data_IF_218536416995
#
_entry.id   IF_218536416995
#
_cell.length_a   1.000
_cell.length_b   1.000
_cell.length_c   1.000
_cell.angle_alpha   90.00
_cell.angle_beta   90.00
_cell.angle_gamma   90.00
#
_symmetry.space_group_name_H-M   'P 1'
#
loop_
_entity.id
_entity.type
_entity.pdbx_description
1 polymer ?
#
# COMPACT_ATOMS: atom_id res chain seq x y z
N UNK A 1 4.93 -9.67 55.52
CA UNK A 1 5.07 -8.54 56.39
C UNK A 1 5.42 -7.44 55.21
N UNK A 2 4.42 -6.76 55.19
CA UNK A 2 3.96 -5.06 54.14
C UNK A 2 5.14 -5.18 53.08
N UNK A 3 4.41 -5.27 52.14
CA UNK A 3 3.61 -4.08 50.72
C UNK A 3 4.50 -3.15 50.43
N UNK A 4 4.58 -3.21 49.40
CA UNK A 4 4.35 -1.77 48.87
C UNK A 4 4.32 -2.06 47.18
N UNK A 5 2.84 -1.67 46.51
CA UNK A 5 2.72 -1.21 44.98
C UNK A 5 3.16 0.01 44.10
N UNK A 6 3.83 0.06 43.68
CA UNK A 6 3.70 1.39 42.38
C UNK A 6 2.32 1.15 41.77
N UNK A 7 1.66 2.35 41.54
CA UNK A 7 0.32 2.58 41.12
C UNK A 7 -0.15 2.35 39.62
N UNK A 8 -0.94 2.19 38.99
CA UNK A 8 -1.87 2.37 38.12
C UNK A 8 -1.60 3.76 37.94
N UNK A 9 -1.25 3.79 36.53
CA UNK A 9 -1.58 5.38 35.68
C UNK A 9 -2.13 5.14 34.73
N UNK A 10 -3.23 5.83 34.73
CA UNK A 10 -3.71 5.99 33.46
C UNK A 10 -3.25 6.11 32.15
N UNK A 11 -3.52 4.60 31.36
CA UNK A 11 -3.00 5.11 29.69
C UNK A 11 -4.22 5.47 28.82
N UNK A 12 -4.48 7.13 29.44
CA UNK A 12 -5.28 7.46 28.10
C UNK A 12 -4.50 7.85 26.61
N UNK A 13 -5.52 7.17 25.97
CA UNK A 13 -5.51 7.07 24.60
C UNK A 13 -4.75 8.70 24.04
N UNK A 14 -3.30 8.46 23.65
CA UNK A 14 -3.34 9.33 22.53
C UNK A 14 -3.01 8.74 21.27
N UNK A 15 -4.19 8.73 20.23
CA UNK A 15 -4.21 8.68 19.08
C UNK A 15 -3.77 9.64 18.38
N UNK A 16 -2.92 9.41 17.40
CA UNK A 16 -2.68 10.00 16.27
C UNK A 16 -2.18 11.48 15.79
N UNK A 17 -1.78 12.57 17.21
CA UNK A 17 -1.43 13.71 17.62
C UNK A 17 0.22 14.01 17.59
N UNK A 18 1.32 12.83 17.69
CA UNK A 18 2.56 12.77 17.95
C UNK A 18 3.39 13.00 16.87
N UNK A 19 3.40 13.09 15.46
CA UNK A 19 4.19 12.73 14.37
C UNK A 19 4.74 13.71 13.81
N UNK A 20 4.70 14.96 14.87
CA UNK A 20 6.20 15.72 14.53
C UNK A 20 7.73 15.50 15.35
N UNK A 21 7.35 13.85 15.70
CA UNK A 21 8.18 13.67 16.57
C UNK A 21 9.46 12.95 15.77
N UNK A 22 9.67 12.97 14.54
CA UNK A 22 10.10 12.04 13.78
C UNK A 22 10.77 12.87 12.96
N UNK A 23 12.13 13.95 12.44
CA UNK A 23 13.25 14.15 11.66
C UNK A 23 13.89 15.29 13.11
N UNK A 24 14.53 15.42 14.36
CA UNK A 24 14.85 17.05 14.52
C UNK A 24 16.49 17.14 13.65
N UNK A 25 17.01 16.39 12.85
CA UNK A 25 17.77 16.28 11.79
C UNK A 25 17.41 16.96 10.34
N UNK A 26 16.02 16.80 9.97
CA UNK A 26 15.82 17.27 8.76
C UNK A 26 16.10 18.62 7.96
N UNK A 27 16.93 19.47 8.87
CA UNK A 27 17.46 21.06 8.61
C UNK A 27 18.74 20.93 7.14
N UNK A 28 19.22 19.41 6.92
CA UNK A 28 20.51 18.82 6.13
C UNK A 28 19.77 18.64 4.88
N UNK A 29 18.91 18.11 4.73
CA UNK A 29 18.56 17.49 3.77
C UNK A 29 18.22 18.33 2.30
N UNK A 30 19.16 18.08 1.35
CA UNK A 30 19.29 18.92 -0.24
C UNK A 30 17.97 19.31 -0.54
N UNK A 31 16.98 18.35 -0.62
CA UNK A 31 15.89 18.64 -0.95
C UNK A 31 14.77 19.63 0.29
N UNK A 32 14.64 19.41 1.53
CA UNK A 32 14.62 20.68 2.22
C UNK A 32 15.21 21.79 1.94
N UNK A 33 16.57 21.80 1.95
CA UNK A 33 17.03 23.18 1.32
C UNK A 33 16.86 23.88 -0.23
N UNK A 34 16.54 23.04 -1.13
CA UNK A 34 16.24 23.66 -2.40
C UNK A 34 14.59 24.23 -2.01
N UNK A 35 13.71 23.28 -1.28
CA UNK A 35 12.06 23.69 -1.36
C UNK A 35 12.46 24.90 -0.15
N UNK A 36 13.20 25.21 0.58
CA UNK A 36 13.36 26.33 1.45
C UNK A 36 13.62 27.58 1.09
N UNK A 37 14.42 27.41 -0.21
CA UNK A 37 15.36 28.89 -1.35
C UNK A 37 14.05 28.79 -2.14
N UNK A 38 12.66 28.04 -2.32
CA UNK A 38 11.67 28.62 -2.79
C UNK A 38 11.24 29.99 -2.13
N UNK A 39 10.82 31.68 -3.01
CA UNK A 39 10.38 31.91 -2.57
C UNK A 39 8.47 31.88 -1.79
N UNK A 40 8.08 30.37 -2.73
CA UNK A 40 6.56 30.42 -2.03
C UNK A 40 6.52 28.87 -2.08
N UNK A 41 6.20 28.53 -0.93
CA UNK A 41 6.42 26.94 -0.46
C UNK A 41 4.90 26.27 -0.52
N UNK A 42 4.32 25.69 -1.19
CA UNK A 42 3.22 25.02 -1.80
C UNK A 42 3.06 23.89 -0.75
N UNK A 43 2.24 23.86 0.39
CA UNK A 43 1.85 22.51 1.28
C UNK A 43 1.82 21.70 0.69
N UNK A 44 2.44 20.21 1.10
CA UNK A 44 1.85 19.22 0.45
C UNK A 44 0.68 18.98 0.52
N UNK A 45 -0.27 17.83 -0.57
CA UNK A 45 -1.35 18.09 0.12
C UNK A 45 -1.99 16.52 0.79
N UNK A 46 -1.78 16.21 1.60
CA UNK A 46 -1.77 15.35 2.44
C UNK A 46 -2.65 14.24 2.15
N UNK A 47 -3.94 14.71 2.59
CA UNK A 47 -5.07 14.25 1.66
C UNK A 47 -5.48 14.07 0.59
N UNK A 48 -4.81 14.36 -0.60
CA UNK A 48 -4.90 13.94 -1.81
C UNK A 48 -3.83 12.50 -2.10
N UNK A 49 -3.22 12.42 -1.07
CA UNK A 49 -1.98 11.56 -1.27
C UNK A 49 -2.45 9.89 -1.29
N UNK A 50 -3.82 9.96 -0.16
CA UNK A 50 -3.45 8.40 0.34
C UNK A 50 -5.26 8.47 1.26
N UNK A 51 -6.32 7.24 0.35
CA UNK A 51 -7.47 7.71 0.98
C UNK A 51 -8.24 8.18 0.04
N UNK A 52 -9.62 8.04 0.65
CA UNK A 52 -10.35 8.56 -0.46
C UNK A 52 -10.74 9.31 -1.47
N UNK A 53 -9.72 10.43 -0.85
CA UNK A 53 -9.30 11.60 -1.58
C UNK A 53 -7.73 11.83 -2.26
N UNK A 54 -7.95 10.31 -2.48
CA UNK A 54 -6.44 10.32 -3.27
C UNK A 54 -6.29 10.84 -4.86
N UNK A 55 -5.67 11.59 -5.24
CA UNK A 55 -5.69 12.27 -6.66
C UNK A 55 -4.53 12.70 -7.16
N UNK A 56 -4.77 12.91 -8.58
CA UNK A 56 -3.50 13.76 -9.35
C UNK A 56 -2.53 15.01 -8.54
N UNK A 57 -3.04 16.01 -7.63
CA UNK A 57 -2.82 17.02 -6.85
C UNK A 57 -0.98 16.40 -6.07
N UNK A 58 -1.31 15.59 -5.24
CA UNK A 58 0.25 14.82 -4.72
C UNK A 58 1.09 14.29 -5.63
N UNK A 59 1.19 14.01 -6.86
CA UNK A 59 1.77 13.58 -7.98
C UNK A 59 2.27 14.95 -8.40
N UNK A 60 1.31 16.00 -8.91
CA UNK A 60 1.80 17.27 -9.26
C UNK A 60 2.82 17.86 -8.12
N UNK A 61 2.33 18.24 -7.29
CA UNK A 61 3.22 18.38 -6.12
C UNK A 61 4.57 18.34 -6.49
N UNK A 62 4.82 16.76 -6.40
CA UNK A 62 6.10 15.89 -6.20
C UNK A 62 6.60 16.24 -7.53
N UNK A 63 6.07 16.15 -8.52
CA UNK A 63 6.69 16.46 -9.92
C UNK A 63 7.29 17.71 -10.01
N UNK A 64 6.35 18.94 -9.71
CA UNK A 64 7.08 20.31 -9.53
C UNK A 64 7.96 20.45 -8.46
N UNK A 65 8.47 19.64 -7.07
CA UNK A 65 9.61 19.64 -6.40
C UNK A 65 10.60 18.83 -7.16
N UNK A 66 10.27 18.10 -8.24
CA UNK A 66 11.61 17.51 -8.78
C UNK A 66 12.24 18.19 -9.88
N UNK A 67 11.36 18.92 -10.67
CA UNK A 67 11.42 19.39 -11.48
C UNK A 67 12.35 20.84 -10.71
N UNK A 68 12.50 21.52 -9.89
CA UNK A 68 13.09 22.54 -9.01
C UNK A 68 14.25 21.83 -8.56
N UNK A 69 14.61 21.01 -7.66
CA UNK A 69 15.45 20.36 -7.36
C UNK A 69 16.56 19.82 -8.72
N UNK A 70 16.30 19.55 -9.73
CA UNK A 70 16.62 18.86 -11.07
C UNK A 70 17.44 20.11 -11.26
N UNK A 71 16.33 20.90 -11.84
CA UNK A 71 16.96 22.88 -12.18
C UNK A 71 18.11 23.43 -11.21
N UNK A 72 17.43 23.56 -10.18
CA UNK A 72 18.71 24.28 -9.00
C UNK A 72 20.07 23.40 -8.99
N UNK A 73 19.62 22.38 -8.07
CA UNK A 73 21.03 21.78 -7.96
C UNK A 73 21.52 20.38 -8.25
N UNK A 74 20.94 19.80 -9.31
CA UNK A 74 21.69 19.41 -10.63
C UNK A 74 22.23 17.89 -9.75
N UNK A 75 21.62 16.87 -8.76
CA UNK A 75 22.24 15.71 -8.30
C UNK A 75 22.38 14.98 -9.38
N UNK A 76 23.66 13.76 -8.90
CA UNK A 76 23.95 12.62 -9.52
C UNK A 76 22.46 11.60 -10.21
N UNK A 77 21.73 11.19 -8.61
CA UNK A 77 20.85 10.75 -8.73
C UNK A 77 19.40 11.33 -7.88
N UNK A 78 18.53 11.27 -8.62
CA UNK A 78 16.85 11.64 -8.52
C UNK A 78 16.10 10.74 -8.83
N UNK A 79 15.47 10.34 -7.55
CA UNK A 79 14.42 9.08 -7.82
C UNK A 79 12.98 9.86 -7.04
N UNK A 80 12.21 10.05 -8.16
CA UNK A 80 10.63 10.67 -7.81
C UNK A 80 9.47 9.47 -8.13
N UNK A 81 8.38 9.30 -7.18
CA UNK A 81 7.21 8.84 -7.28
C UNK A 81 6.11 9.72 -7.67
N UNK A 82 5.48 8.97 -8.32
CA UNK A 82 4.10 9.32 -8.96
C UNK A 82 3.12 8.24 -8.53
N UNK A 83 2.53 8.71 -7.21
CA UNK A 83 1.48 7.43 -6.71
C UNK A 83 0.23 7.11 -7.34
N UNK A 84 -0.31 8.76 -7.59
CA UNK A 84 -1.57 9.01 -8.05
C UNK A 84 -2.49 7.37 -8.96
N UNK A 85 -1.39 7.10 -9.97
CA UNK A 85 -1.73 6.01 -11.10
C UNK A 85 -1.99 4.68 -10.63
N UNK A 86 -1.64 4.27 -9.48
CA UNK A 86 -1.85 2.92 -8.45
C UNK A 86 -2.89 2.75 -7.51
N UNK A 87 -3.64 4.00 -7.21
CA UNK A 87 -4.95 4.56 -6.47
C UNK A 87 -6.09 4.06 -7.68
N UNK A 88 -5.93 4.73 -8.48
CA UNK A 88 -7.17 4.90 -9.75
C UNK A 88 -7.38 3.82 -10.67
N UNK A 89 -6.18 2.95 -10.75
CA UNK A 89 -6.40 1.70 -11.55
C UNK A 89 -6.79 0.75 -9.85
N UNK A 90 -6.61 0.75 -8.95
CA UNK A 90 -7.42 0.06 -7.97
C UNK A 90 -8.78 0.50 -7.52
N UNK A 91 -9.26 1.88 -7.54
CA UNK A 91 -10.53 2.60 -7.25
C UNK A 91 -11.31 1.84 -9.18
N UNK A 92 -11.03 1.95 -9.90
CA UNK A 92 -11.60 1.95 -11.35
C UNK A 92 -11.04 1.07 -12.37
N UNK A 93 -10.51 0.29 -11.63
CA UNK A 93 -9.80 -0.91 -12.56
C UNK A 93 -9.20 -0.46 -13.76
N UNK A 94 -7.97 -1.32 -14.30
CA UNK A 94 -6.90 -1.31 -15.89
C UNK A 94 -7.86 -0.82 -16.83
N UNK A 95 -9.11 -1.53 -16.89
CA UNK A 95 -9.58 -1.29 -18.51
C UNK A 95 -10.81 -0.27 -18.79
N UNK A 96 -11.04 0.37 -17.86
CA UNK A 96 -12.03 2.09 -17.90
C UNK A 96 -11.23 2.44 -18.41
N UNK A 97 -11.98 3.95 -18.94
CA UNK A 97 -11.98 5.51 -19.08
C UNK A 97 -11.10 6.62 -18.78
N UNK A 98 -11.53 6.03 -17.45
CA UNK A 98 -10.89 6.58 -16.05
C UNK A 98 -9.52 5.94 -15.62
N UNK A 99 -9.01 5.12 -16.39
CA UNK A 99 -7.42 4.25 -15.82
C UNK A 99 -6.51 4.78 -17.14
N UNK A 100 -7.63 5.18 -18.32
CA UNK A 100 -7.16 5.86 -19.56
C UNK A 100 -6.73 7.33 -19.17
N UNK A 101 -7.41 8.12 -18.42
CA UNK A 101 -7.54 9.58 -17.47
C UNK A 101 -6.44 9.83 -16.93
N UNK A 102 -6.68 8.86 -15.83
CA UNK A 102 -5.54 8.54 -15.17
C UNK A 102 -3.93 8.74 -15.71
N UNK A 103 -4.00 7.22 -16.37
CA UNK A 103 -2.97 7.27 -17.37
C UNK A 103 -1.87 8.81 -18.04
N UNK A 104 -3.19 9.65 -18.30
CA UNK A 104 -3.05 10.92 -19.65
C UNK A 104 -2.43 11.82 -18.11
N UNK A 105 -3.07 11.87 -16.80
CA UNK A 105 -2.97 13.13 -16.44
C UNK A 105 -1.18 12.79 -15.62
N UNK A 106 -0.99 11.71 -15.19
CA UNK A 106 0.48 11.00 -14.51
C UNK A 106 1.67 11.60 -15.84
N UNK A 107 1.55 11.15 -17.32
CA UNK A 107 2.16 11.64 -17.97
C UNK A 107 1.83 12.99 -18.35
N UNK A 108 1.35 13.34 -18.36
CA UNK A 108 1.38 15.12 -18.18
C UNK A 108 2.80 15.61 -17.43
N UNK A 109 2.49 15.44 -15.79
CA UNK A 109 3.46 15.21 -14.84
C UNK A 109 4.35 15.09 -15.16
N UNK A 110 4.58 13.51 -15.41
CA UNK A 110 5.69 12.88 -15.92
C UNK A 110 6.46 13.52 -16.96
N UNK A 111 6.13 14.24 -17.93
CA UNK A 111 6.48 14.97 -19.39
C UNK A 111 7.48 16.17 -18.80
N UNK A 112 7.37 17.02 -17.57
CA UNK A 112 7.06 18.36 -16.96
C UNK A 112 8.87 17.58 -16.00
N UNK A 113 8.45 16.67 -15.58
CA UNK A 113 9.73 16.06 -14.24
C UNK A 113 10.91 15.56 -15.69
N UNK A 114 10.91 14.76 -16.68
CA UNK A 114 11.43 14.19 -18.15
C UNK A 114 11.97 15.38 -19.02
N UNK A 115 11.61 16.69 -19.54
CA UNK A 115 11.87 17.36 -19.89
C UNK A 115 12.90 18.38 -18.91
N UNK A 116 12.93 18.61 -17.67
CA UNK A 116 13.13 19.27 -16.76
C UNK A 116 14.92 18.46 -16.46
N UNK A 117 15.20 17.33 -17.02
CA UNK A 117 15.83 16.57 -16.34
C UNK A 117 16.35 16.29 -17.90
N UNK A 118 15.89 16.24 -18.90
CA UNK A 118 16.70 16.11 -20.36
C UNK A 118 17.22 17.06 -20.67
N UNK A 119 16.52 18.37 -19.94
CA UNK A 119 17.37 19.79 -20.10
C UNK A 119 18.37 20.29 -19.76
N UNK A 120 18.86 19.39 -18.77
CA UNK A 120 20.22 19.67 -18.24
C UNK A 120 21.36 18.17 -17.81
N UNK A 121 21.10 17.43 -19.52
CA UNK A 121 21.51 16.51 -19.87
C UNK A 121 21.78 15.12 -18.90
N UNK A 122 20.62 15.11 -18.00
CA UNK A 122 20.46 14.12 -17.27
C UNK A 122 19.60 12.47 -18.12
N UNK A 123 20.44 11.43 -17.98
CA UNK A 123 19.57 9.88 -18.43
C UNK A 123 18.02 9.91 -17.80
N UNK A 124 17.49 10.05 -18.60
CA UNK A 124 15.71 9.44 -17.93
C UNK A 124 15.57 7.89 -17.68
N UNK A 125 15.06 7.18 -16.61
CA UNK A 125 14.54 5.90 -16.40
C UNK A 125 13.09 6.25 -15.83
N UNK A 126 11.98 5.93 -16.70
CA UNK A 126 10.86 5.52 -15.97
C UNK A 126 10.54 4.28 -15.80
N UNK A 127 9.91 3.56 -14.65
CA UNK A 127 9.54 2.70 -13.95
C UNK A 127 8.09 2.32 -13.60
N UNK A 128 7.98 1.22 -13.77
CA UNK A 128 6.42 0.75 -12.78
C UNK A 128 7.06 -0.61 -12.41
N UNK A 129 6.64 -0.58 -10.98
CA UNK A 129 7.21 -1.80 -9.75
C UNK A 129 6.34 -3.20 -10.31
N UNK A 130 5.05 -3.08 -10.89
CA UNK A 130 4.27 -4.07 -11.17
C UNK A 130 2.90 -3.66 -12.48
N UNK A 131 2.38 -4.28 -12.72
CA UNK A 131 0.98 -3.78 -13.31
C UNK A 131 0.03 -4.34 -12.14
N UNK A 132 -1.57 -3.64 -12.56
CA UNK A 132 -2.65 -3.61 -12.16
C UNK A 132 -3.41 -4.80 -12.85
N UNK A 133 -4.01 -5.46 -12.77
CA UNK A 133 -5.32 -6.25 -13.13
C UNK A 133 -6.78 -5.97 -12.70
N UNK A 134 -7.86 -6.52 -13.56
CA UNK A 134 -8.80 -6.21 -12.93
C UNK A 134 -9.41 -7.02 -11.27
N UNK A 135 -9.82 -6.47 -10.62
CA UNK A 135 -10.32 -7.25 -9.64
C UNK A 135 -11.77 -7.57 -9.36
N UNK A 136 -12.26 -8.89 -9.03
CA UNK A 136 -13.32 -9.28 -9.46
C UNK A 136 -14.10 -10.25 -8.31
N UNK A 137 -13.23 -10.86 -7.63
CA UNK A 137 -13.56 -11.73 -6.28
C UNK A 137 -12.56 -11.56 -5.27
N UNK A 138 -12.95 -11.06 -4.52
CA UNK A 138 -12.51 -10.90 -3.11
C UNK A 138 -12.55 -11.97 -2.12
N UNK A 139 -11.12 -12.44 -1.71
CA UNK A 139 -11.21 -14.28 -1.07
C UNK A 139 -10.72 -13.69 0.53
N UNK A 140 -12.19 -13.80 1.51
CA UNK A 140 -11.95 -13.83 2.41
C UNK A 140 -11.03 -14.56 3.35
N UNK A 141 -9.73 -14.59 3.27
CA UNK A 141 -8.87 -15.86 3.59
C UNK A 141 -8.52 -15.99 4.76
N UNK A 142 -8.86 -15.03 5.12
CA UNK A 142 -9.09 -15.06 7.36
C UNK A 142 -10.52 -15.09 8.00
N UNK A 143 -10.96 -15.37 7.49
CA UNK A 143 -12.42 -15.96 7.71
C UNK A 143 -12.73 -17.35 7.25
N UNK A 144 -11.97 -17.68 6.19
CA UNK A 144 -11.56 -18.86 6.06
C UNK A 144 -10.58 -19.83 6.88
N UNK A 145 -9.67 -19.21 7.60
CA UNK A 145 -9.38 -19.76 8.96
C UNK A 145 -9.67 -20.03 9.92
N UNK A 146 -10.42 -18.73 10.23
CA UNK A 146 -11.22 -18.90 11.51
C UNK A 146 -12.39 -19.95 11.72
N UNK A 147 -12.95 -19.75 10.32
CA UNK A 147 -14.27 -20.89 10.32
C UNK A 147 -13.51 -22.84 10.64
N UNK A 148 -12.52 -22.61 10.15
CA UNK A 148 -11.66 -23.85 10.65
C UNK A 148 -10.86 -23.92 12.13
N UNK A 149 -11.23 -22.43 12.97
CA UNK A 149 -10.85 -22.73 14.35
C UNK A 149 -8.81 -22.47 14.28
N UNK A 150 -8.40 -22.41 13.40
CA UNK A 150 -7.01 -21.52 12.99
C UNK A 150 -6.61 -20.11 13.68
N UNK A 151 -7.34 -19.34 13.39
CA UNK A 151 -7.22 -18.18 13.73
C UNK A 151 -8.19 -17.54 14.75
N UNK A 152 -7.52 -16.98 16.20
CA UNK A 152 -8.21 -16.64 17.06
C UNK A 152 -8.30 -14.74 16.97
N UNK A 153 -9.48 -14.77 17.87
CA UNK A 153 -9.91 -13.47 18.04
C UNK A 153 -10.52 -12.95 19.33
N UNK A 154 -9.56 -12.10 19.96
CA UNK A 154 -10.15 -11.75 21.86
C UNK A 154 -11.48 -10.45 21.54
N UNK A 155 -12.25 -10.18 22.36
CA UNK A 155 -13.45 -9.30 22.48
C UNK A 155 -13.46 -8.47 23.37
N UNK A 156 -12.97 -7.05 22.46
CA UNK A 156 -13.15 -5.51 23.89
C UNK A 156 -14.29 -4.56 22.87
N UNK A 157 -14.81 -4.67 23.95
CA UNK A 157 -16.29 -3.32 23.72
C UNK A 157 -16.94 -4.33 22.40
N UNK A 158 -17.63 -5.27 22.37
CA UNK A 158 -18.12 -5.77 21.15
C UNK A 158 -17.21 -6.27 20.19
N UNK A 159 -16.24 -5.98 19.92
CA UNK A 159 -15.11 -5.82 18.55
C UNK A 159 -14.50 -6.85 19.10
N UNK A 160 -14.36 -7.61 17.55
CA UNK A 160 -13.39 -8.55 18.01
C UNK A 160 -11.66 -8.14 17.20
N UNK A 161 -10.92 -8.59 17.80
CA UNK A 161 -9.48 -7.93 17.58
C UNK A 161 -8.44 -9.74 17.07
N UNK A 162 -8.11 -9.39 16.36
CA UNK A 162 -7.09 -10.54 16.25
C UNK A 162 -6.14 -10.84 16.84
N UNK A 163 -5.94 -11.91 17.54
CA UNK A 163 -4.98 -12.61 18.32
C UNK A 163 -3.52 -13.24 17.68
N UNK A 164 -2.94 -13.25 17.26
CA UNK A 164 -1.55 -13.64 16.42
C UNK A 164 -0.77 -14.46 17.23
N UNK A 165 -1.00 -14.34 18.97
CA UNK A 165 -0.47 -15.29 19.88
C UNK A 165 -0.71 -16.31 20.38
N UNK A 166 -2.50 -16.68 20.15
CA UNK A 166 -3.26 -17.77 20.50
C UNK A 166 -3.54 -18.48 18.96
N UNK A 167 -3.54 -17.89 17.94
CA UNK A 167 -3.90 -18.17 16.47
C UNK A 167 -3.26 -19.34 16.53
N UNK A 168 -3.56 -20.11 15.58
CA UNK A 168 -2.36 -21.57 14.98
C UNK A 168 -2.23 -21.41 13.54
N UNK A 169 -2.69 -20.27 13.29
CA UNK A 169 -2.08 -20.22 11.34
C UNK A 169 -3.19 -18.49 11.64
N UNK A 170 -2.75 -17.72 10.76
CA UNK A 170 -3.25 -15.90 10.29
C UNK A 170 -2.33 -15.69 9.20
N UNK A 171 -3.46 -14.75 8.30
CA UNK A 171 -2.73 -14.47 7.11
C UNK A 171 -2.68 -12.99 7.02
N UNK A 172 -1.48 -12.37 6.35
CA UNK A 172 -1.21 -10.87 6.58
C UNK A 172 -1.61 -10.88 4.70
N UNK A 173 -2.89 -10.12 4.07
CA UNK A 173 -3.29 -10.10 2.94
C UNK A 173 -2.32 -8.71 2.10
N UNK A 174 -2.03 -8.75 1.31
CA UNK A 174 -1.81 -7.42 0.44
C UNK A 174 -2.21 -8.39 -1.06
N UNK A 175 -3.72 -7.57 -1.66
CA UNK A 175 -3.86 -7.92 -2.87
C UNK A 175 -3.93 -9.24 -3.36
N UNK A 176 -3.13 -9.75 -4.29
CA UNK A 176 -3.14 -10.89 -4.75
C UNK A 176 -2.14 -12.26 -3.95
N UNK A 177 -1.88 -11.26 -2.97
CA UNK A 177 -0.18 -12.14 -2.13
C UNK A 177 -1.06 -12.60 -0.45
N UNK A 178 -0.86 -13.67 -0.03
CA UNK A 178 -1.04 -13.19 1.63
C UNK A 178 0.08 -14.15 2.00
N UNK A 179 1.22 -13.87 3.20
CA UNK A 179 1.74 -14.40 3.95
C UNK A 179 0.48 -14.97 4.58
N UNK A 180 0.72 -16.53 5.03
CA UNK A 180 0.21 -17.23 5.79
C UNK A 180 1.15 -17.44 7.08
N UNK A 181 0.95 -17.33 8.12
CA UNK A 181 1.86 -17.38 9.81
C UNK A 181 1.08 -18.37 10.29
N UNK A 182 1.86 -19.70 10.52
CA UNK A 182 1.77 -20.71 10.69
C UNK A 182 2.46 -21.51 12.12
N UNK A 183 1.56 -21.30 13.30
CA UNK A 183 2.55 -21.71 14.52
C UNK A 183 3.17 -22.71 14.72
N UNK A 184 2.99 -23.78 14.42
CA UNK A 184 3.17 -25.15 14.69
C UNK A 184 3.85 -26.22 13.28
N UNK A 185 4.85 -26.45 12.99
CA UNK A 185 5.20 -27.17 11.70
C UNK A 185 4.50 -28.14 11.71
N UNK A 186 3.81 -28.59 12.57
CA UNK A 186 2.77 -30.18 12.26
C UNK A 186 1.46 -29.67 11.79
N UNK A 187 1.83 -28.22 11.77
CA UNK A 187 -0.55 -27.44 10.80
C UNK A 187 0.18 -27.49 9.58
N UNK A 188 1.37 -27.02 9.49
CA UNK A 188 1.62 -26.82 7.74
C UNK A 188 0.62 -27.87 6.80
N UNK A 189 0.45 -29.00 6.55
CA UNK A 189 -0.38 -29.48 5.82
C UNK A 189 -1.67 -29.35 5.95
N UNK A 190 -1.95 -29.28 7.08
CA UNK A 190 -3.74 -29.05 7.22
C UNK A 190 -4.02 -27.13 7.03
N UNK A 191 -2.94 -26.51 7.03
CA UNK A 191 -3.38 -25.26 6.63
C UNK A 191 -3.51 -25.20 5.05
N UNK A 192 -2.57 -25.79 4.77
CA UNK A 192 -1.90 -25.82 2.91
C UNK A 192 -3.31 -26.63 2.43
N UNK A 193 -4.05 -27.45 2.78
CA UNK A 193 -4.63 -28.40 2.29
C UNK A 193 -6.35 -27.73 2.38
N UNK A 194 -6.47 -27.00 3.68
CA UNK A 194 -7.17 -25.80 3.72
C UNK A 194 -7.48 -24.93 2.95
N UNK A 195 -5.99 -24.17 2.19
CA UNK A 195 -6.58 -23.10 1.76
C UNK A 195 -5.96 -22.83 0.06
N UNK A 196 -5.51 -24.35 -0.35
CA UNK A 196 -5.81 -25.07 -0.93
C UNK A 196 -7.32 -25.25 -2.15
N UNK A 197 -8.50 -25.11 -0.90
CA UNK A 197 -9.58 -25.29 -0.95
C UNK A 197 -10.30 -24.26 -0.96
N UNK A 198 -9.41 -23.35 -0.78
CA UNK A 198 -10.46 -21.82 -0.98
C UNK A 198 -10.84 -21.44 -2.45
N UNK A 199 -12.27 -21.52 -2.84
CA UNK A 199 -12.14 -20.90 -4.50
C UNK A 199 -11.84 -19.24 -4.44
N UNK A 200 -10.78 -19.05 -5.51
CA UNK A 200 -9.93 -17.72 -5.64
C UNK A 200 -8.51 -18.00 -5.31
N UNK A 201 -7.67 -18.84 -4.82
CA UNK A 201 -6.69 -19.22 -4.23
C UNK A 201 -5.84 -20.50 -5.44
N UNK A 202 -5.28 -19.69 -6.31
CA UNK A 202 -4.75 -20.41 -7.22
C UNK A 202 -3.10 -21.29 -6.63
N UNK A 203 -2.34 -20.69 -5.82
CA UNK A 203 -1.42 -21.13 -5.53
C UNK A 203 -1.09 -21.21 -3.70
N UNK A 204 -0.75 -22.41 -2.92
CA UNK A 204 -0.04 -22.07 -1.67
C UNK A 204 1.28 -22.74 -1.83
N UNK A 205 2.28 -21.89 -1.91
CA UNK A 205 3.66 -21.86 -1.58
C UNK A 205 4.21 -22.28 -0.46
N UNK A 206 4.58 -23.83 -0.34
CA UNK A 206 5.53 -24.13 0.91
C UNK A 206 7.01 -23.50 0.55
N UNK A 207 8.05 -24.15 1.63
CA UNK A 207 9.17 -23.85 1.67
C UNK A 207 9.99 -23.95 0.03
N UNK A 208 9.45 -25.07 -0.41
CA UNK A 208 10.22 -25.37 -2.33
C UNK A 208 9.59 -24.14 -3.03
N UNK A 209 8.21 -24.25 -2.56
CA UNK A 209 8.09 -23.20 -3.92
C UNK A 209 8.22 -21.82 -3.42
N UNK A 210 8.36 -21.41 -1.92
CA UNK A 210 8.71 -19.71 -1.74
C UNK A 210 10.71 -19.68 -1.88
N UNK A 211 11.03 -20.89 -2.56
CA UNK A 211 12.36 -20.79 -2.49
C UNK A 211 12.57 -20.69 -4.12
N UNK A 212 11.26 -21.24 -4.82
CA UNK A 212 11.78 -21.12 -6.80
C UNK A 212 10.55 -20.02 -7.07
N UNK A 213 9.88 -19.30 -5.92
CA UNK A 213 9.47 -17.86 -6.81
C UNK A 213 10.41 -16.88 -6.25
N UNK A 214 11.33 -16.98 -5.13
CA UNK A 214 12.56 -16.09 -4.53
C UNK A 214 11.83 -15.11 -3.08
N UNK A 215 10.60 -15.94 -2.84
CA UNK A 215 10.34 -15.39 -1.34
C UNK A 215 10.37 -15.98 -0.02
N UNK A 216 11.57 -16.93 -0.53
CA UNK A 216 11.86 -17.71 1.00
C UNK A 216 12.63 -16.68 1.60
N UNK A 217 12.37 -16.11 2.24
CA UNK A 217 12.69 -14.87 3.59
C UNK A 217 12.40 -14.99 4.86
N UNK A 218 12.85 -14.79 5.68
CA UNK A 218 12.97 -14.83 7.59
C UNK A 218 11.30 -14.04 7.95
N UNK A 219 11.29 -13.27 6.84
CA UNK A 219 9.69 -12.45 7.26
C UNK A 219 8.40 -12.66 6.50
N UNK A 220 8.78 -14.04 5.35
CA UNK A 220 8.02 -15.14 4.55
C UNK A 220 7.09 -15.38 5.41
N UNK A 221 5.69 -15.61 5.61
CA UNK A 221 4.97 -16.40 5.99
C UNK A 221 5.60 -18.21 6.12
N UNK A 222 5.54 -18.91 6.82
CA UNK A 222 5.25 -20.65 6.56
C UNK A 222 4.67 -20.68 5.39
N UNK A 223 3.70 -20.49 4.70
CA UNK A 223 3.18 -20.37 3.26
C UNK A 223 2.95 -19.18 2.87
N UNK A 224 2.58 -18.98 1.82
CA UNK A 224 2.50 -17.68 0.63
C UNK A 224 0.87 -18.41 -0.38
N UNK A 225 0.25 -17.85 0.05
CA UNK A 225 -1.11 -17.53 -0.83
C UNK A 225 -0.84 -16.91 -1.90
N UNK A 226 -1.09 -17.19 -3.01
CA UNK A 226 -1.27 -16.48 -4.66
C UNK A 226 -2.86 -16.55 -5.23
N UNK A 227 -3.07 -15.82 -5.34
CA UNK A 227 -4.68 -15.42 -5.88
C UNK A 227 -4.94 -15.80 -7.19
N UNK A 228 -6.20 -16.15 -7.76
CA UNK A 228 -6.04 -16.27 -8.84
C UNK A 228 -6.27 -15.11 -10.23
N UNK A 229 -6.05 -15.18 -11.14
CA UNK A 229 -5.86 -13.95 -11.95
C UNK A 229 -6.66 -12.19 -11.44
N UNK A 230 -8.09 -12.72 -11.23
CA UNK A 230 -9.34 -11.74 -10.98
C UNK A 230 -9.26 -11.62 -9.58
N UNK A 231 -9.13 -12.72 -8.82
CA UNK A 231 -9.35 -12.78 -7.23
C UNK A 231 -8.08 -12.08 -6.73
N UNK A 232 -8.22 -11.54 -5.35
CA UNK A 232 -7.71 -10.89 -4.06
C UNK A 232 -8.04 -11.09 -2.71
N UNK A 233 -7.19 -11.10 -1.84
CA UNK A 233 -7.28 -11.84 -0.60
C UNK A 233 -7.63 -9.98 0.29
N UNK A 234 -9.22 -10.35 0.74
CA UNK A 234 -8.90 -9.68 1.95
C UNK A 234 -8.82 -9.94 3.39
N UNK A 235 -8.02 -8.57 4.38
CA UNK A 235 -7.72 -8.91 5.41
C UNK A 235 -8.84 -9.88 6.71
N UNK A 236 -10.13 -9.41 6.32
CA UNK A 236 -11.13 -9.24 7.11
C UNK A 236 -10.85 -10.78 7.67
N UNK A 237 -10.95 -10.64 9.45
CA UNK A 237 -10.96 -12.03 9.93
C UNK A 237 -12.02 -12.67 11.45
N UNK A 238 -13.11 -10.77 11.35
CA UNK A 238 -14.32 -11.04 11.74
C UNK A 238 -15.61 -11.74 11.07
N UNK A 239 -16.25 -12.61 12.00
CA UNK A 239 -17.28 -12.98 10.98
C UNK A 239 -18.37 -12.80 10.90
N UNK A 240 -18.82 -11.87 11.64
CA UNK A 240 -20.15 -10.95 11.70
C UNK A 240 -19.43 -8.94 11.99
N UNK A 241 -20.01 -8.23 10.93
CA UNK A 241 -19.72 -7.18 10.78
C UNK A 241 -19.89 -6.09 11.93
N UNK A 242 -21.29 -6.30 12.30
CA UNK A 242 -21.37 -5.66 13.67
C UNK A 242 -20.31 -5.96 14.17
N UNK A 243 -19.58 -7.01 14.61
CA UNK A 243 -18.12 -6.91 15.42
C UNK A 243 -16.45 -6.27 14.85
N UNK A 244 -16.72 -6.19 13.92
CA UNK A 244 -15.73 -5.36 13.48
C UNK A 244 -14.62 -4.60 13.81
N UNK A 245 -13.73 -4.17 14.13
CA UNK A 245 -13.08 -3.44 15.36
C UNK A 245 -13.11 -2.26 14.36
N UNK A 246 -13.22 -1.15 15.48
CA UNK A 246 -12.90 0.15 14.91
C UNK A 246 -12.31 1.02 13.85
N UNK A 247 -10.96 0.77 13.91
CA UNK A 247 -10.25 1.02 12.73
C UNK A 247 -11.05 0.55 11.70
N UNK A 248 -11.36 -0.72 11.19
CA UNK A 248 -12.19 -1.18 9.76
C UNK A 248 -13.40 -0.44 9.15
N UNK A 249 -13.46 0.71 9.22
CA UNK A 249 -13.99 1.70 8.67
C UNK A 249 -13.47 3.17 8.83
N UNK A 250 -12.02 2.64 9.09
CA UNK A 250 -11.20 4.45 8.90
C UNK A 250 -10.02 3.86 8.40
N UNK A 251 -9.20 5.14 7.55
CA UNK A 251 -7.89 4.83 6.86
C UNK A 251 -6.91 4.75 7.72
N UNK A 252 -6.24 2.94 7.72
CA UNK A 252 -5.68 2.68 9.02
C UNK A 252 -4.72 1.31 8.81
N UNK A 253 -3.66 2.14 8.34
CA UNK A 253 -2.66 1.14 7.54
C UNK A 253 -2.30 0.34 8.15
N UNK A 254 -1.71 0.73 9.86
CA UNK A 254 -0.88 0.34 10.37
C UNK A 254 -1.80 -1.28 11.38
N UNK A 255 -3.03 -1.16 11.29
CA UNK A 255 -3.76 -1.88 12.57
C UNK A 255 -4.38 -3.11 11.47
N UNK A 256 -4.67 -2.68 10.11
CA UNK A 256 -4.96 -4.07 9.55
C UNK A 256 -3.42 -4.94 9.23
N UNK A 257 -4.08 -6.19 9.31
CA UNK A 257 -2.95 -6.85 8.71
C UNK A 257 -2.82 -7.44 7.36
N UNK A 258 -2.31 -6.65 7.15
CA UNK A 258 -2.07 -6.27 5.23
C UNK A 258 -2.61 -4.91 4.61
N UNK A 259 -2.78 -4.88 3.80
CA UNK A 259 -2.91 -3.96 2.58
C UNK A 259 -4.70 -3.97 2.62
N UNK A 260 -5.37 -2.43 2.66
CA UNK A 260 -6.76 -2.53 2.56
C UNK A 260 -7.40 -1.10 1.65
N UNK A 261 -6.87 -1.79 0.40
CA UNK A 261 -7.75 -0.94 -1.13
C UNK A 261 -9.05 -0.47 -0.80
N UNK A 262 -9.96 -0.77 -0.07
CA UNK A 262 -11.27 -0.37 0.39
C UNK A 262 -10.86 0.84 0.94
N UNK A 263 -9.84 1.32 1.67
CA UNK A 263 -9.59 3.03 2.21
C UNK A 263 -9.55 3.28 1.00
N UNK A 264 -9.50 3.14 -0.49
CA UNK A 264 -9.20 4.54 -1.49
C UNK A 264 -11.09 4.71 -1.44
N UNK A 265 -12.04 4.39 -0.78
CA UNK A 265 -13.33 4.56 -1.11
C UNK A 265 -14.19 5.30 0.21
N UNK A 266 -15.10 5.56 -0.42
CA UNK A 266 -16.06 6.49 0.90
C UNK A 266 -17.73 5.53 0.70
N UNK A 267 -17.80 4.73 1.64
CA UNK A 267 -18.36 3.59 1.60
C UNK A 267 -19.52 4.47 0.82
N UNK A 268 -19.92 3.61 -0.37
CA UNK A 268 -21.00 3.69 -0.87
C UNK A 268 -22.79 3.59 -0.83
N UNK A 269 -22.39 2.67 0.24
CA UNK A 269 -23.71 2.05 1.16
C UNK A 269 -24.31 2.65 2.14
N UNK A 270 -23.33 3.64 2.66
CA UNK A 270 -24.07 4.89 3.66
C UNK A 270 -24.23 5.90 2.84
N UNK A 271 -25.42 6.76 2.95
CA UNK A 271 -26.07 8.18 2.14
C UNK A 271 -25.40 9.47 2.96
N UNK A 272 -24.78 8.94 3.95
CA UNK A 272 -24.77 9.57 4.91
C UNK A 272 -23.33 10.49 5.25
N UNK A 273 -22.60 9.55 4.32
CA UNK A 273 -20.92 9.08 4.49
C UNK A 273 -20.03 11.01 4.13
N UNK A 274 -20.69 11.18 3.21
CA UNK A 274 -20.21 12.62 3.01
C UNK A 274 -20.68 13.49 4.05
N UNK A 275 -21.78 13.45 4.51
CA UNK A 275 -22.06 14.22 6.20
C UNK A 275 -21.34 13.78 7.21
N UNK A 276 -21.12 12.77 8.08
CA UNK A 276 -20.35 12.36 8.38
C UNK A 276 -18.87 12.76 8.63
N UNK A 277 -18.07 12.44 7.07
CA UNK A 277 -17.06 13.21 6.92
C UNK A 277 -16.74 14.42 7.27
N UNK A 278 -17.54 15.45 6.95
CA UNK A 278 -18.07 17.02 7.27
C UNK A 278 -17.90 17.14 8.80
N UNK A 279 -18.83 16.35 9.34
CA UNK A 279 -19.14 16.12 10.84
C UNK A 279 -17.57 16.05 11.64
N UNK A 280 -16.81 15.35 11.26
CA UNK A 280 -15.66 14.92 11.85
C UNK A 280 -14.57 16.23 11.64
N UNK A 281 -14.80 16.31 10.33
CA UNK A 281 -13.85 17.30 9.65
C UNK A 281 -14.10 18.92 10.48
N UNK A 282 -15.35 19.31 11.02
CA UNK A 282 -15.75 19.97 11.81
C UNK A 282 -15.27 20.15 13.23
N UNK A 283 -15.58 18.85 14.05
CA UNK A 283 -14.94 18.52 15.15
C UNK A 283 -13.31 18.65 15.16
N UNK A 284 -12.56 17.79 14.18
CA UNK A 284 -11.38 18.26 14.22
C UNK A 284 -10.61 20.11 14.19
N UNK A 285 -11.75 20.61 13.33
CA UNK A 285 -11.01 22.27 13.52
C UNK A 285 -11.69 22.57 14.94
N UNK A 286 -12.21 22.20 15.63
CA UNK A 286 -12.62 22.66 17.17
C UNK A 286 -11.92 21.83 18.03
N UNK A 287 -10.51 21.54 17.77
CA UNK A 287 -9.95 20.34 18.58
C UNK A 287 -10.82 19.29 19.79
N UNK A 288 -11.67 18.81 19.04
CA UNK A 288 -12.43 17.89 19.72
C UNK A 288 -11.55 16.27 19.14
N UNK A 289 -11.53 15.62 19.81
CA UNK A 289 -11.98 13.80 19.68
C UNK A 289 -13.15 13.63 18.68
N UNK A 290 -11.97 13.30 17.34
CA UNK A 290 -13.17 12.53 16.18
C UNK A 290 -12.52 11.11 15.65
N UNK A 291 -13.26 10.61 14.99
CA UNK A 291 -13.10 9.22 14.07
C UNK A 291 -13.40 9.79 12.55
N UNK A 292 -12.50 9.18 11.62
CA UNK A 292 -13.58 9.17 10.82
C UNK A 292 -14.06 7.95 10.00
N UNK A 293 -15.06 7.33 10.34
CA UNK A 293 -15.71 6.32 9.70
C UNK A 293 -16.40 6.39 8.94
N UNK A 294 -15.74 6.28 7.53
CA UNK A 294 -15.91 6.68 6.31
C UNK A 294 -15.59 5.39 5.02
N UNK A 295 -14.75 4.17 5.59
CA UNK A 295 -14.42 3.76 4.66
C UNK A 295 -15.22 2.10 4.39
N UNK A 296 -15.99 1.59 3.21
CA UNK A 296 -16.66 0.28 3.42
C UNK A 296 -16.51 -1.27 4.31
N UNK A 297 -17.08 -1.35 5.17
CA UNK A 297 -16.50 -3.28 4.70
C UNK A 297 -16.82 -3.96 4.04
N UNK A 298 -17.42 -3.75 3.04
CA UNK A 298 -18.07 -4.32 1.65
C UNK A 298 -16.58 -4.09 1.13
N UNK A 299 -16.00 -5.18 0.25
CA UNK A 299 -14.86 -5.16 -0.51
C UNK A 299 -14.79 -5.04 -1.97
N UNK A 300 -16.39 -4.87 -2.56
CA UNK A 300 -16.81 -5.15 -3.41
C UNK A 300 -16.41 -3.65 -4.30
N UNK A 301 -16.23 -2.43 -4.04
CA UNK A 301 -15.81 -1.39 -4.62
C UNK A 301 -14.74 -1.58 -5.34
N UNK A 302 -13.65 -2.04 -5.12
CA UNK A 302 -12.29 -2.30 -5.24
C UNK A 302 -11.90 -3.55 -6.64
N UNK A 303 -11.68 -2.46 -7.79
CA UNK A 303 -11.65 -3.22 -9.17
C UNK A 303 -10.43 -3.21 -9.89
N UNK A 304 -9.52 -3.51 -9.53
CA UNK A 304 -8.24 -3.46 -9.48
C UNK A 304 -7.29 -4.06 -8.45
N UNK A 305 -6.43 -4.56 -8.67
CA UNK A 305 -5.14 -5.47 -7.63
C UNK A 305 -3.95 -5.85 -8.00
N UNK A 306 -3.17 -6.21 -7.65
CA UNK A 306 -1.82 -6.63 -8.04
C UNK A 306 -1.21 -7.32 -7.06
N UNK A 307 0.24 -7.98 -7.60
CA UNK A 307 1.05 -8.88 -6.37
C UNK A 307 1.04 -10.22 -6.81
N UNK A 308 0.85 -11.06 -7.24
CA UNK A 308 1.22 -12.22 -8.62
C UNK A 308 2.01 -11.98 -9.63
N UNK A 309 2.24 -12.84 -10.48
CA UNK A 309 2.96 -12.64 -11.81
C UNK A 309 1.64 -12.34 -13.30
N UNK A 310 2.20 -11.41 -13.96
CA UNK A 310 1.55 -11.40 -14.83
C UNK A 310 1.62 -12.61 -15.25
N UNK A 311 0.33 -13.11 -16.22
CA UNK A 311 -0.27 -13.92 -17.16
C UNK A 311 0.83 -13.67 -18.41
N UNK A 312 0.78 -12.02 -18.97
CA UNK A 312 1.33 -11.88 -20.33
C UNK A 312 2.05 -10.87 -19.63
N UNK A 313 3.87 -10.62 -20.68
CA UNK A 313 4.75 -8.84 -20.18
C UNK A 313 3.96 -8.13 -20.63
N UNK A 314 2.64 -7.99 -21.38
CA UNK A 314 2.13 -6.68 -21.59
C UNK A 314 1.02 -6.19 -20.28
N UNK A 315 1.04 -6.91 -19.43
CA UNK A 315 0.27 -6.92 -18.18
C UNK A 315 1.46 -6.75 -16.79
N UNK A 316 2.57 -6.72 -17.55
CA UNK A 316 3.46 -6.50 -16.72
C UNK A 316 4.10 -5.39 -16.34
N UNK A 317 5.34 -5.16 -15.69
CA UNK A 317 5.49 -3.69 -14.84
C UNK A 317 6.67 -3.04 -16.78
N UNK A 318 6.67 -1.67 -16.69
CA UNK A 318 7.70 -0.98 -17.49
C UNK A 318 8.84 -0.70 -17.53
N UNK A 319 10.28 -0.85 -17.94
CA UNK A 319 10.99 0.45 -18.07
C UNK A 319 11.49 1.21 -19.30
N UNK A 320 11.61 2.85 -19.39
CA UNK A 320 11.69 2.88 -20.32
C UNK A 320 13.12 3.85 -20.49
N UNK A 321 13.76 4.33 -21.10
CA UNK A 321 15.05 4.96 -21.08
C UNK A 321 15.47 5.66 -21.71
N UNK A 322 15.83 6.99 -21.88
CA UNK A 322 16.30 7.60 -22.92
C UNK A 322 17.41 7.66 -22.90
N UNK A 323 18.38 6.75 -22.60
CA UNK A 323 19.45 6.34 -23.72
C UNK A 323 19.29 4.95 -24.13
N UNK A 324 19.52 4.82 -25.42
CA UNK A 324 19.46 3.51 -25.89
C UNK A 324 20.36 2.52 -25.76
N UNK A 325 21.92 3.08 -25.41
CA UNK A 325 22.56 2.31 -25.12
C UNK A 325 22.95 1.03 -23.68
N UNK A 326 21.55 1.92 -23.11
CA UNK A 326 21.37 1.34 -21.84
C UNK A 326 19.84 0.18 -22.12
N UNK A 327 19.52 0.10 -23.36
CA UNK A 327 18.37 -1.15 -23.92
C UNK A 327 18.76 -2.07 -23.44
N UNK A 328 17.54 -3.20 -22.79
CA UNK A 328 17.38 -4.46 -22.91
C UNK A 328 16.02 -5.21 -22.80
N UNK A 329 15.80 -6.16 -23.57
CA UNK A 329 14.74 -7.32 -24.20
C UNK A 329 13.80 -7.14 -22.69
N UNK A 330 14.95 -7.99 -21.88
CA UNK A 330 14.02 -8.57 -20.62
C UNK A 330 15.52 -8.09 -19.74
N UNK A 331 14.40 -7.87 -18.39
CA UNK A 331 15.35 -7.02 -16.90
C UNK A 331 14.79 -7.62 -15.63
N UNK A 332 15.43 -8.68 -14.97
CA UNK A 332 14.96 -8.92 -13.71
C UNK A 332 14.63 -7.53 -12.70
N UNK A 333 13.88 -7.39 -12.02
CA UNK A 333 13.82 -6.72 -10.99
C UNK A 333 14.87 -6.09 -9.94
N UNK A 334 15.49 -7.37 -9.49
CA UNK A 334 17.17 -7.17 -9.17
C UNK A 334 18.51 -6.78 -9.82
N UNK A 335 17.71 -6.39 -10.95
CA UNK A 335 19.01 -5.75 -11.99
C UNK A 335 18.38 -4.55 -11.54
N UNK A 336 17.76 -4.00 -11.74
CA UNK A 336 17.31 -2.53 -11.85
C UNK A 336 18.59 -1.53 -11.02
N UNK A 337 19.25 -2.21 -9.72
CA UNK A 337 19.66 -1.16 -9.13
C UNK A 337 21.40 -1.11 -10.06
N UNK A 338 21.68 -2.48 -10.55
CA UNK A 338 22.42 -2.68 -11.26
C UNK A 338 22.48 -1.55 -13.03
N UNK A 339 21.20 -1.77 -13.35
CA UNK A 339 20.98 -0.57 -14.46
C UNK A 339 21.41 0.87 -13.87
N UNK A 340 20.94 1.24 -12.78
CA UNK A 340 20.62 2.58 -12.89
C UNK A 340 22.38 2.60 -12.50
N UNK A 341 22.95 2.06 -11.71
CA UNK A 341 24.47 2.29 -11.45
C UNK A 341 25.07 2.26 -12.58
N UNK A 342 24.58 1.84 -14.16
CA UNK A 342 25.19 1.69 -15.10
C UNK A 342 25.32 2.94 -15.96
N UNK A 343 23.62 3.39 -15.54
CA UNK A 343 23.38 4.72 -15.94
C UNK A 343 24.33 5.63 -15.05
N UNK A 344 24.81 6.05 -14.29
CA UNK A 344 25.06 7.07 -13.47
C UNK A 344 26.59 6.86 -13.85
N UNK A 345 27.23 5.91 -14.17
CA UNK A 345 28.91 5.70 -14.26
C UNK A 345 28.72 6.09 -16.00
N UNK A 346 28.32 6.50 -16.40
CA UNK A 346 28.60 7.37 -18.10
C UNK A 346 28.71 8.32 -18.16
N UNK A 347 30.37 8.90 -18.88
CA UNK A 347 29.83 10.38 -19.20
C UNK A 347 29.44 10.89 -20.01
N UNK A 348 28.87 12.15 -20.06
CA UNK A 348 27.55 13.34 -20.43
C UNK A 348 27.74 13.09 -21.79
#
# INVERSE_FOLDING_TARGET
>A
MALEHPRQGEHGHRGAEDHEGGCRDAGHHPIIAALRRAPVRPHFPLFSYWGPGAGIASSRWIGRAAERVVAADRPDLTLVYLPHLDYDLQRFGPDGSEAIAAARAVDEVAGGVIDAALGVGTTVIVLSEYGITAARRPVEINRHLRREGLLDVYTQAGMEYLDPWTSGAFAVADHQIAHVYVREPSMLARVRDLLRSVPGVEHVLDSDGKRAAGLDHERSGELVAVAEPDAWFTYHYWLDDARAPDFARTVEIHRKPGYDPAELFLDPADRAVKARAGVALARKKLGFRYTMNVVPLDPSPVTGTHGRLPDSPDDGPVLLCSDPALATERLAATEVKSLLLRALARPA
#
